data_IF_092099595542
#
_entry.id   IF_092099595542
#
_cell.length_a   1.000
_cell.length_b   1.000
_cell.length_c   1.000
_cell.angle_alpha   90.00
_cell.angle_beta   90.00
_cell.angle_gamma   90.00
#
_symmetry.space_group_name_H-M   'P 1'
#
loop_
_entity.id
_entity.type
_entity.pdbx_description
1 polymer ?
#
# COMPACT_ATOMS: atom_id res chain seq x y z
N UNK A 1 8.74 -11.39 -12.86
CA UNK A 1 9.25 -10.63 -13.93
C UNK A 1 8.46 -11.08 -15.00
N UNK A 2 7.89 -10.31 -15.90
CA UNK A 2 7.37 -10.72 -17.25
C UNK A 2 8.44 -11.06 -18.04
N UNK A 3 7.82 -12.04 -19.43
CA UNK A 3 8.54 -12.53 -20.86
C UNK A 3 9.09 -11.01 -21.30
N UNK A 4 8.14 -9.99 -21.44
CA UNK A 4 7.98 -8.84 -22.01
C UNK A 4 7.25 -7.81 -21.16
N UNK A 5 7.34 -6.16 -21.84
CA UNK A 5 6.61 -5.45 -21.41
C UNK A 5 5.27 -5.29 -22.47
N UNK A 6 4.83 -6.52 -23.43
CA UNK A 6 3.51 -6.70 -23.77
C UNK A 6 2.41 -6.47 -22.55
N UNK A 7 0.97 -6.01 -23.23
CA UNK A 7 0.48 -6.09 -22.01
C UNK A 7 -0.30 -7.16 -21.49
N UNK A 8 -0.46 -8.45 -22.36
CA UNK A 8 -0.41 -10.27 -22.28
C UNK A 8 0.35 -10.31 -20.74
N UNK A 9 1.58 -10.37 -21.26
CA UNK A 9 2.86 -10.69 -20.72
C UNK A 9 2.93 -10.67 -18.73
N UNK A 10 2.67 -8.84 -18.98
CA UNK A 10 2.55 -8.55 -17.87
C UNK A 10 1.37 -8.69 -17.06
N UNK A 11 0.22 -8.90 -17.62
CA UNK A 11 -1.09 -9.31 -16.98
C UNK A 11 -1.27 -11.21 -16.59
N UNK A 12 -0.20 -12.03 -17.09
CA UNK A 12 0.04 -12.94 -17.06
C UNK A 12 0.90 -13.37 -15.68
N UNK A 13 2.01 -12.09 -15.76
CA UNK A 13 2.59 -12.50 -14.19
C UNK A 13 1.73 -11.85 -12.71
N UNK A 14 0.46 -11.10 -13.29
CA UNK A 14 -0.50 -10.13 -12.48
C UNK A 14 -1.15 -11.56 -11.67
N UNK A 15 -1.64 -12.43 -12.52
CA UNK A 15 -2.56 -13.48 -12.25
C UNK A 15 -2.17 -14.28 -11.59
N UNK A 16 -0.47 -15.00 -12.13
CA UNK A 16 -0.11 -15.43 -11.17
C UNK A 16 0.49 -15.35 -10.33
N UNK A 17 0.72 -14.31 -9.87
CA UNK A 17 0.26 -13.70 -8.19
C UNK A 17 -0.43 -14.16 -7.41
N UNK A 18 -1.69 -13.69 -8.19
CA UNK A 18 -3.29 -13.87 -7.58
C UNK A 18 -3.62 -15.11 -7.23
N UNK A 19 -3.53 -16.12 -8.27
CA UNK A 19 -3.54 -17.51 -7.99
C UNK A 19 -2.70 -18.37 -7.22
N UNK A 20 -1.55 -18.17 -6.44
CA UNK A 20 -0.93 -18.66 -5.25
C UNK A 20 -1.38 -17.68 -4.22
N UNK A 21 -2.61 -16.81 -3.79
CA UNK A 21 -2.97 -16.17 -2.99
C UNK A 21 -4.30 -17.37 -2.66
N UNK A 22 -4.46 -17.87 -1.07
CA UNK A 22 -5.41 -18.58 -0.54
C UNK A 22 -6.06 -17.53 -0.44
N UNK A 23 -7.97 -17.93 -0.06
CA UNK A 23 -8.42 -17.33 0.27
C UNK A 23 -8.68 -16.69 1.45
N UNK A 24 -8.62 -15.41 2.23
CA UNK A 24 -8.25 -14.36 3.08
C UNK A 24 -9.56 -15.33 4.94
N UNK A 25 -8.90 -15.93 5.58
CA UNK A 25 -9.46 -16.32 6.64
C UNK A 25 -9.79 -14.88 7.72
N UNK A 26 -11.09 -15.31 8.52
CA UNK A 26 -11.80 -13.76 9.39
C UNK A 26 -10.67 -13.81 10.43
N UNK A 27 -9.90 -15.16 10.67
CA UNK A 27 -8.54 -14.56 11.90
C UNK A 27 -7.33 -13.78 10.96
N UNK A 28 -7.42 -13.39 9.93
CA UNK A 28 -6.58 -12.28 9.38
C UNK A 28 -6.70 -11.08 8.75
N UNK A 29 -7.94 -10.62 9.49
CA UNK A 29 -8.70 -9.76 8.85
C UNK A 29 -9.22 -9.48 10.40
N UNK A 30 -8.80 -7.58 10.43
CA UNK A 30 -9.79 -7.28 11.45
C UNK A 30 -10.38 -5.74 10.69
N UNK A 31 -11.50 -5.69 11.25
CA UNK A 31 -12.77 -4.82 10.73
C UNK A 31 -13.08 -3.81 12.09
N UNK A 32 -13.05 -2.22 11.32
CA UNK A 32 -13.49 -1.42 12.34
C UNK A 32 -14.54 -0.88 11.58
N UNK A 33 -15.41 0.27 12.65
CA UNK A 33 -16.24 0.78 12.15
C UNK A 33 -15.93 2.31 13.19
N UNK A 34 -16.08 3.46 12.21
CA UNK A 34 -15.55 4.56 12.83
C UNK A 34 -16.63 5.39 13.89
N UNK A 35 -16.05 5.86 14.93
CA UNK A 35 -17.17 6.76 15.77
C UNK A 35 -16.86 8.51 15.50
N UNK A 36 -17.76 8.88 16.06
CA UNK A 36 -17.22 10.56 16.47
C UNK A 36 -16.52 10.79 17.25
N UNK A 37 -15.48 11.55 17.31
CA UNK A 37 -14.79 12.04 18.48
C UNK A 37 -14.97 13.62 19.12
N UNK A 38 -14.99 13.08 20.44
CA UNK A 38 -15.87 14.38 21.10
C UNK A 38 -15.36 15.51 21.15
N UNK A 39 -14.16 15.18 21.15
CA UNK A 39 -13.09 17.03 21.14
C UNK A 39 -12.67 17.25 19.83
N UNK A 40 -13.40 16.09 18.80
CA UNK A 40 -13.18 16.68 16.96
C UNK A 40 -13.82 17.99 16.61
N UNK A 41 -14.12 18.61 15.62
CA UNK A 41 -15.10 19.82 15.18
C UNK A 41 -15.32 19.20 14.17
N UNK A 42 -16.60 20.50 13.69
CA UNK A 42 -17.20 19.54 12.01
C UNK A 42 -17.64 18.17 12.10
N UNK A 43 -17.69 17.33 11.26
CA UNK A 43 -17.48 16.40 10.52
C UNK A 43 -17.22 15.50 11.11
N UNK A 44 -15.56 15.49 12.13
CA UNK A 44 -15.12 14.69 13.07
C UNK A 44 -15.98 14.21 14.30
N UNK A 45 -17.28 14.88 14.50
CA UNK A 45 -18.20 14.66 15.65
C UNK A 45 -18.99 13.64 15.58
N UNK A 46 -19.05 13.67 14.17
CA UNK A 46 -19.95 12.44 13.62
C UNK A 46 -19.61 11.05 13.34
N UNK A 47 -19.84 10.36 14.24
CA UNK A 47 -20.13 8.56 13.97
C UNK A 47 -20.54 7.97 12.29
N UNK A 48 -19.94 7.10 11.95
CA UNK A 48 -20.80 6.06 10.92
C UNK A 48 -22.40 5.96 11.07
N UNK A 49 -22.50 5.81 12.13
CA UNK A 49 -24.44 5.67 12.76
C UNK A 49 -24.56 6.85 12.91
N UNK A 50 -23.93 7.81 12.96
CA UNK A 50 -24.66 9.74 12.94
C UNK A 50 -25.57 10.05 11.97
N UNK A 51 -24.65 8.73 10.44
CA UNK A 51 -25.06 9.52 9.15
C UNK A 51 -26.35 8.97 9.19
N UNK A 52 -27.26 10.07 8.39
CA UNK A 52 -28.56 9.75 8.50
C UNK A 52 -29.44 8.69 7.26
N UNK A 53 -28.22 8.43 6.32
CA UNK A 53 -28.26 7.99 5.11
C UNK A 53 -27.98 6.29 5.29
N UNK A 54 -27.71 6.11 6.58
CA UNK A 54 -27.07 4.55 7.33
C UNK A 54 -28.36 3.94 8.07
N UNK A 55 -28.32 2.97 8.11
CA UNK A 55 -29.01 2.16 8.70
C UNK A 55 -28.97 1.90 9.89
N UNK A 56 -29.92 2.13 10.69
CA UNK A 56 -29.83 1.92 12.30
C UNK A 56 -29.15 0.56 13.01
N UNK A 57 -28.42 0.39 13.53
CA UNK A 57 -26.96 -0.87 14.05
C UNK A 57 -26.39 -1.58 12.64
N UNK A 58 -26.23 -0.35 11.82
CA UNK A 58 -25.68 -0.90 10.48
C UNK A 58 -23.85 -1.63 10.89
N UNK A 59 -23.60 -3.10 10.74
CA UNK A 59 -21.98 -3.54 11.47
C UNK A 59 -21.13 -3.45 9.58
N UNK A 60 -21.21 -2.40 8.82
CA UNK A 60 -20.67 -2.37 7.98
C UNK A 60 -19.50 -1.48 8.40
N UNK A 61 -18.25 -2.17 7.70
CA UNK A 61 -16.73 -2.13 8.18
C UNK A 61 -16.74 -0.73 7.18
N UNK A 62 -15.82 0.66 8.21
CA UNK A 62 -15.62 1.59 7.24
C UNK A 62 -13.76 1.60 7.37
N UNK A 63 -13.60 0.88 8.14
CA UNK A 63 -12.08 0.52 8.58
C UNK A 63 -11.64 -1.20 8.21
N UNK A 64 -10.50 -1.75 7.40
CA UNK A 64 -10.04 -3.05 7.50
C UNK A 64 -8.76 -2.57 6.93
N UNK A 65 -7.93 -4.05 7.99
CA UNK A 65 -6.80 -4.49 7.85
C UNK A 65 -7.21 -5.79 7.67
N UNK A 66 -6.48 -6.50 6.60
CA UNK A 66 -6.07 -8.02 5.88
C UNK A 66 -4.57 -8.26 5.66
N UNK A 67 -4.35 -9.79 5.98
CA UNK A 67 -3.17 -10.16 5.75
C UNK A 67 -2.74 -11.46 5.00
N UNK A 68 -2.65 -11.13 3.65
CA UNK A 68 -2.50 -12.36 2.83
C UNK A 68 -0.76 -12.75 2.59
N UNK A 69 -0.84 -14.15 1.86
CA UNK A 69 0.31 -14.33 1.56
C UNK A 69 0.20 -15.02 0.60
N UNK A 70 1.28 -15.05 -0.61
CA UNK A 70 1.68 -15.55 -1.82
C UNK A 70 2.25 -16.50 -1.87
N UNK A 71 1.99 -17.85 -2.04
CA UNK A 71 2.58 -19.47 -2.07
C UNK A 71 2.76 -19.58 -2.85
N UNK A 72 4.29 -18.80 -3.17
CA UNK A 72 4.97 -19.16 -4.00
C UNK A 72 6.74 -19.00 -3.64
N UNK A 73 7.53 -19.66 -4.23
CA UNK A 73 9.15 -19.71 -3.80
C UNK A 73 9.57 -18.70 -3.45
N UNK A 74 9.58 -17.56 -4.32
CA UNK A 74 9.89 -15.61 -4.15
C UNK A 74 9.25 -15.53 -2.75
N UNK A 75 7.93 -15.63 -2.21
CA UNK A 75 7.48 -15.12 -1.64
C UNK A 75 6.58 -15.74 0.02
N UNK A 76 7.65 -17.19 0.09
CA UNK A 76 6.91 -17.81 0.72
C UNK A 76 6.98 -17.35 2.19
N UNK A 77 5.96 -17.05 3.36
CA UNK A 77 6.18 -16.90 4.30
C UNK A 77 6.39 -15.30 4.85
N UNK A 78 5.88 -14.66 3.64
CA UNK A 78 5.80 -12.96 3.76
C UNK A 78 4.55 -12.46 3.60
N UNK A 79 4.16 -11.68 4.99
CA UNK A 79 2.95 -11.06 4.73
C UNK A 79 2.91 -10.15 4.39
N UNK A 80 1.68 -10.11 3.52
CA UNK A 80 1.12 -9.02 2.31
C UNK A 80 0.11 -7.99 3.24
N UNK A 81 0.36 -7.06 4.33
CA UNK A 81 -0.42 -6.60 5.22
C UNK A 81 -1.51 -5.44 4.29
N UNK A 82 -2.95 -5.36 4.12
CA UNK A 82 -3.40 -4.66 3.23
C UNK A 82 -4.53 -3.94 4.43
N UNK A 83 -3.87 -2.96 4.39
CA UNK A 83 -5.10 -1.75 5.18
C UNK A 83 -5.36 -0.38 4.78
N UNK A 84 -6.27 -0.31 4.63
CA UNK A 84 -7.76 1.18 4.34
C UNK A 84 -8.69 0.98 5.34
N UNK A 85 -8.89 2.87 4.64
CA UNK A 85 -10.27 3.08 6.21
C UNK A 85 -10.52 4.23 5.71
N UNK A 86 -11.70 4.93 6.18
CA UNK A 86 -12.42 6.44 6.39
C UNK A 86 -12.10 6.96 7.70
N UNK A 87 -12.23 8.06 7.70
CA UNK A 87 -11.97 9.00 9.25
C UNK A 87 -10.74 8.18 9.67
N UNK A 88 -9.99 8.61 9.16
CA UNK A 88 -7.92 8.32 9.52
C UNK A 88 -7.82 9.71 9.65
N UNK A 89 -6.11 9.60 10.19
CA UNK A 89 -5.28 10.49 11.00
C UNK A 89 -5.40 11.21 10.00
N UNK A 90 -5.00 10.65 8.48
CA UNK A 90 -4.46 11.51 7.22
C UNK A 90 -5.05 10.62 6.07
N UNK A 91 -4.83 11.24 4.79
CA UNK A 91 -5.12 10.85 3.20
C UNK A 91 -4.17 10.49 2.82
N UNK A 92 -3.88 8.95 2.56
CA UNK A 92 -2.74 8.29 2.45
C UNK A 92 -2.83 7.10 1.84
N UNK A 93 -2.00 6.85 -0.05
CA UNK A 93 -1.50 5.63 -0.26
C UNK A 93 -0.56 5.73 -0.31
N UNK A 94 0.26 4.40 -0.31
CA UNK A 94 1.67 4.13 0.17
C UNK A 94 1.93 2.67 -0.03
N UNK A 95 2.85 2.25 -0.95
CA UNK A 95 3.32 0.78 -0.52
C UNK A 95 4.59 0.52 0.08
N UNK A 96 4.84 0.07 1.22
CA UNK A 96 5.85 -0.12 2.15
C UNK A 96 6.71 -1.47 1.74
N UNK A 97 7.91 -1.58 2.27
CA UNK A 97 8.71 -3.18 1.93
C UNK A 97 9.92 -2.68 3.35
N UNK A 98 9.01 -3.56 4.30
CA UNK A 98 10.39 -4.15 5.39
C UNK A 98 11.24 -4.97 5.30
N UNK A 99 12.38 -4.72 5.09
CA UNK A 99 13.62 -5.61 5.14
C UNK A 99 13.92 -6.00 5.95
N UNK A 100 14.41 -7.33 6.08
CA UNK A 100 14.84 -8.17 6.96
C UNK A 100 16.02 -7.68 8.21
N UNK A 101 15.88 -8.16 9.64
CA UNK A 101 17.66 -7.48 10.14
C UNK A 101 18.90 -7.91 9.53
N UNK A 102 19.96 -6.88 9.50
CA UNK A 102 20.80 -7.57 9.39
C UNK A 102 21.18 -8.37 10.28
N UNK A 103 21.46 -9.32 9.31
CA UNK A 103 22.43 -11.02 10.38
C UNK A 103 23.98 -10.43 10.83
N UNK A 104 23.77 -11.00 12.39
CA UNK A 104 25.29 -10.35 13.15
C UNK A 104 25.54 -9.36 13.37
N UNK A 105 24.41 -8.89 14.27
CA UNK A 105 24.48 -7.24 14.89
C UNK A 105 25.70 -7.25 15.39
N UNK A 106 26.39 -5.85 15.18
CA UNK A 106 27.87 -5.36 15.58
C UNK A 106 27.21 -4.40 16.15
N UNK A 107 26.25 -3.31 16.16
CA UNK A 107 25.80 -2.27 16.56
C UNK A 107 24.94 -2.55 18.24
N UNK A 108 25.02 -3.20 18.65
CA UNK A 108 24.45 -3.35 19.98
C UNK A 108 22.72 -3.35 19.70
N UNK A 109 22.07 -3.89 18.69
CA UNK A 109 20.45 -3.72 18.09
C UNK A 109 20.32 -2.28 18.11
N UNK A 110 20.76 -1.23 17.80
CA UNK A 110 20.72 -0.03 17.31
C UNK A 110 20.38 -0.14 16.26
N UNK A 111 20.74 -0.69 15.19
CA UNK A 111 19.87 -1.07 13.89
C UNK A 111 18.57 -1.39 13.80
N UNK A 112 17.46 -0.39 13.46
CA UNK A 112 16.52 -0.83 12.90
C UNK A 112 16.35 -1.62 11.78
N UNK A 113 14.70 -2.17 11.02
CA UNK A 113 14.82 -2.53 9.23
C UNK A 113 14.75 -1.28 8.79
N UNK A 114 15.45 -1.64 7.53
CA UNK A 114 15.49 -0.83 6.38
C UNK A 114 13.82 -1.03 5.84
N UNK A 115 13.80 0.59 5.18
CA UNK A 115 12.23 0.58 4.64
C UNK A 115 12.46 1.08 3.22
N UNK A 116 11.58 0.60 2.04
CA UNK A 116 11.50 1.05 0.95
C UNK A 116 10.49 1.68 1.00
N UNK A 117 9.76 2.47 0.94
CA UNK A 117 8.98 3.54 0.73
C UNK A 117 8.25 4.28 -0.58
N UNK A 118 6.77 3.66 -1.30
CA UNK A 118 6.80 4.42 -2.77
C UNK A 118 4.88 4.99 -2.13
N UNK A 119 4.93 6.48 -1.97
CA UNK A 119 3.81 7.31 -1.93
C UNK A 119 3.59 7.68 -2.92
N UNK A 120 1.93 6.90 -3.15
CA UNK A 120 1.18 7.20 -4.25
C UNK A 120 0.83 8.77 -4.54
N UNK A 121 0.17 8.77 -3.25
CA UNK A 121 -0.79 10.33 -2.99
C UNK A 121 -1.03 10.52 -1.37
N UNK A 122 -0.98 11.74 -1.30
CA UNK A 122 -0.47 12.84 -1.83
C UNK A 122 0.84 12.99 -1.50
N UNK A 123 1.48 13.79 -2.40
CA UNK A 123 2.72 14.19 -2.46
C UNK A 123 3.48 13.05 -2.68
N UNK A 124 3.37 12.58 -4.03
CA UNK A 124 4.45 11.78 -4.84
C UNK A 124 6.15 11.33 -4.57
N UNK A 125 5.92 10.18 -3.65
CA UNK A 125 7.93 10.27 -3.58
C UNK A 125 7.79 9.06 -3.25
N UNK A 126 9.21 8.33 -3.12
CA UNK A 126 10.26 7.17 -3.22
C UNK A 126 10.97 7.39 -2.02
N UNK A 127 11.17 7.06 -1.38
CA UNK A 127 12.46 7.24 -0.27
C UNK A 127 12.51 5.79 -0.03
N UNK A 128 13.70 5.99 1.18
CA UNK A 128 14.49 4.52 1.59
C UNK A 128 15.11 4.80 2.72
N UNK A 129 13.87 4.32 3.49
CA UNK A 129 15.05 4.51 5.59
C UNK A 129 16.00 3.39 5.31
N UNK A 130 17.28 4.07 5.96
CA UNK A 130 18.11 3.42 6.22
C UNK A 130 19.19 3.49 7.39
N UNK A 131 20.05 2.70 7.88
CA UNK A 131 21.07 3.32 9.03
C UNK A 131 22.17 3.90 8.13
N UNK A 132 22.42 5.05 8.65
CA UNK A 132 24.00 5.74 8.52
C UNK A 132 24.61 6.22 9.72
N UNK A 133 25.60 6.70 9.60
CA UNK A 133 26.71 6.96 10.81
C UNK A 133 26.10 8.56 11.21
N UNK A 134 25.58 8.39 12.84
CA UNK A 134 25.05 9.74 13.11
C UNK A 134 26.51 10.75 12.52
N UNK A 135 25.73 12.54 12.17
CA UNK A 135 26.43 12.78 11.96
C UNK A 135 27.23 13.82 13.02
N UNK A 136 28.77 13.58 13.31
CA UNK A 136 29.53 14.38 14.22
C UNK A 136 30.37 13.27 14.50
N UNK A 137 30.74 13.92 15.56
CA UNK A 137 31.74 12.64 16.27
C UNK A 137 30.93 11.68 17.65
N UNK A 138 30.30 10.78 16.67
CA UNK A 138 30.11 9.70 17.18
C UNK A 138 29.66 8.50 15.98
N UNK A 139 29.70 7.25 17.16
CA UNK A 139 30.18 5.92 16.17
C UNK A 139 28.86 5.13 16.45
N UNK A 140 27.58 5.86 16.62
CA UNK A 140 26.61 4.91 16.58
C UNK A 140 25.72 5.23 15.43
N UNK A 141 24.86 4.17 14.85
CA UNK A 141 24.11 4.35 13.66
C UNK A 141 23.11 5.09 14.06
N UNK A 142 22.57 5.68 12.81
CA UNK A 142 21.17 6.47 13.15
C UNK A 142 19.85 6.19 12.30
N UNK A 143 18.93 6.21 12.11
CA UNK A 143 18.06 6.15 11.08
C UNK A 143 18.04 7.21 9.79
N UNK A 144 18.21 7.63 8.52
CA UNK A 144 17.94 8.59 8.33
C UNK A 144 17.32 8.34 6.50
N UNK A 145 16.95 8.76 5.70
CA UNK A 145 16.74 8.46 4.32
C UNK A 145 17.31 8.81 3.20
N UNK A 146 16.76 8.33 2.03
CA UNK A 146 17.55 9.16 0.72
C UNK A 146 16.04 8.86 -0.17
N UNK A 147 15.52 10.11 -0.05
CA UNK A 147 14.64 10.87 -0.45
C UNK A 147 14.40 11.33 -2.51
N UNK A 148 13.35 10.77 -2.55
CA UNK A 148 13.00 11.58 -4.60
C UNK A 148 11.25 11.62 -4.00
N UNK A 149 11.34 13.19 -3.50
CA UNK A 149 10.05 14.00 -3.78
C UNK A 149 9.91 14.40 -5.02
N UNK A 150 9.09 14.40 -5.83
CA UNK A 150 8.28 14.58 -7.27
C UNK A 150 7.87 15.87 -7.20
N UNK A 151 7.06 16.56 -6.12
CA UNK A 151 7.21 18.04 -6.22
C UNK A 151 8.73 19.10 -6.44
N UNK A 152 9.22 18.70 -5.29
CA UNK A 152 10.85 19.06 -5.44
C UNK A 152 11.88 18.74 -6.45
N UNK A 153 11.55 17.85 -7.21
CA UNK A 153 13.41 17.15 -8.16
C UNK A 153 12.20 18.02 -9.70
N UNK A 154 10.62 17.42 -9.69
CA UNK A 154 10.11 17.51 -11.28
C UNK A 154 9.53 18.99 -11.02
N UNK A 155 9.89 20.09 -10.49
CA UNK A 155 9.16 21.31 -10.11
C UNK A 155 7.72 21.55 -11.35
N UNK A 156 8.16 21.65 -12.35
CA UNK A 156 7.39 21.91 -13.48
C UNK A 156 6.86 20.91 -14.78
N UNK A 157 6.80 19.46 -14.08
CA UNK A 157 6.26 18.84 -14.22
C UNK A 157 4.46 18.20 -13.90
N UNK A 158 3.98 18.86 -14.87
CA UNK A 158 2.32 18.43 -14.59
C UNK A 158 1.89 17.19 -14.77
N UNK A 159 1.79 16.16 -13.38
CA UNK A 159 1.89 14.93 -13.23
C UNK A 159 0.14 14.74 -14.23
N UNK A 160 -0.05 13.73 -15.00
CA UNK A 160 -1.62 13.63 -15.86
C UNK A 160 -2.79 12.93 -14.35
N UNK A 161 -3.39 13.29 -14.51
CA UNK A 161 -4.66 13.03 -13.79
C UNK A 161 -4.92 11.20 -14.44
N UNK A 162 -5.18 10.27 -13.32
CA UNK A 162 -5.37 8.81 -14.08
C UNK A 162 -6.55 8.78 -15.20
N UNK A 163 -7.41 9.29 -15.50
CA UNK A 163 -8.15 9.56 -16.11
C UNK A 163 -7.56 9.61 -17.81
N UNK A 164 -6.70 10.74 -17.80
CA UNK A 164 -6.34 11.40 -18.39
C UNK A 164 -5.25 10.12 -19.36
N UNK A 165 -4.71 9.63 -18.62
CA UNK A 165 -3.91 8.39 -18.84
C UNK A 165 -4.45 7.19 -19.36
N UNK A 166 -5.64 6.92 -18.51
CA UNK A 166 -6.36 5.67 -18.91
C UNK A 166 -6.82 5.98 -20.45
N UNK A 167 -7.59 6.82 -20.97
CA UNK A 167 -8.22 7.18 -21.39
C UNK A 167 -7.27 7.31 -23.17
N UNK A 168 -5.88 7.88 -22.89
CA UNK A 168 -4.90 7.96 -23.70
C UNK A 168 -4.61 6.62 -24.23
N UNK A 169 -4.15 5.47 -23.00
CA UNK A 169 -3.62 4.13 -22.87
C UNK A 169 -5.01 3.44 -23.57
N UNK A 170 -6.29 3.34 -24.17
CA UNK A 170 -7.43 3.19 -25.20
C UNK A 170 -6.94 3.54 -26.27
N UNK A 171 -6.90 4.58 -26.33
CA UNK A 171 -6.50 5.07 -27.71
C UNK A 171 -5.14 4.75 -28.46
N UNK A 172 -4.66 4.86 -27.98
CA UNK A 172 -2.95 3.61 -27.80
C UNK A 172 -3.46 2.01 -28.30
N UNK A 173 -4.34 1.59 -27.81
CA UNK A 173 -4.66 0.42 -28.11
C UNK A 173 -3.78 -0.59 -26.49
N UNK A 174 -3.64 0.31 -25.35
CA UNK A 174 -2.32 -0.23 -24.14
C UNK A 174 -3.56 -0.96 -23.54
N UNK A 175 -3.64 -2.19 -23.12
CA UNK A 175 -4.83 -2.87 -22.06
C UNK A 175 -3.73 -3.04 -20.78
N UNK A 176 -2.27 -2.74 -20.52
CA UNK A 176 -1.08 -3.10 -19.59
C UNK A 176 -1.88 -2.33 -18.18
N UNK A 177 -2.65 -1.50 -17.97
CA UNK A 177 -3.07 -0.83 -17.02
C UNK A 177 -5.10 -1.11 -16.76
N UNK A 178 -4.96 -2.20 -17.25
CA UNK A 178 -7.01 -2.50 -17.55
C UNK A 178 -6.72 -3.88 -16.52
N UNK A 179 -7.80 -3.88 -16.03
CA UNK A 179 -8.15 -5.42 -15.14
C UNK A 179 -8.40 -6.36 -16.35
N UNK A 180 -7.83 -7.46 -16.35
CA UNK A 180 -8.57 -8.61 -17.66
C UNK A 180 -9.56 -9.49 -16.13
N UNK A 181 -9.99 -10.39 -17.07
CA UNK A 181 -11.46 -10.76 -16.89
C UNK A 181 -11.28 -12.17 -15.94
N UNK A 182 -9.86 -12.78 -16.18
CA UNK A 182 -9.22 -13.47 -14.82
C UNK A 182 -8.90 -13.15 -13.51
N UNK A 183 -7.60 -12.14 -13.79
CA UNK A 183 -7.74 -11.00 -12.93
C UNK A 183 -9.06 -10.72 -11.84
N UNK A 184 -10.01 -10.55 -12.87
CA UNK A 184 -11.10 -10.10 -11.60
C UNK A 184 -11.38 -11.02 -11.14
N UNK A 185 -11.90 -12.39 -11.94
CA UNK A 185 -11.81 -13.69 -11.25
C UNK A 185 -11.27 -14.52 -9.85
N UNK A 186 -10.07 -13.55 -10.00
CA UNK A 186 -9.05 -14.12 -8.92
C UNK A 186 -9.41 -13.48 -7.41
N UNK A 187 -9.15 -12.54 -7.88
CA UNK A 187 -9.43 -11.27 -6.97
C UNK A 187 -10.73 -11.48 -6.24
N UNK A 188 -11.96 -11.70 -6.82
CA UNK A 188 -13.15 -12.30 -5.80
C UNK A 188 -12.74 -13.48 -5.37
N UNK A 189 -12.41 -14.53 -5.95
CA UNK A 189 -11.99 -15.78 -5.52
C UNK A 189 -10.99 -15.69 -4.19
N UNK A 190 -9.85 -15.18 -4.11
CA UNK A 190 -9.67 -14.36 -2.35
C UNK A 190 -10.54 -13.53 -1.63
N UNK A 191 -11.81 -13.05 -2.19
CA UNK A 191 -12.17 -12.54 -0.80
C UNK A 191 -13.81 -12.79 -0.55
N UNK A 192 -14.21 -14.25 -1.38
CA UNK A 192 -15.64 -14.69 -1.68
C UNK A 192 -15.47 -15.79 -0.68
#
# INVERSE_FOLDING_TARGET
KPASTSSDDVRDEKVKVLKCIAPVSLSDVVLGQYVGDSEGEGDAKSGYLDDPTVPKGSTQATFATAVLYVRNERWDGVPFILRCGKALNERKAEVRLQFMDVPGDIFNSQCHRNELVVRVQPNEAIYAKMMSKKPGVYFSPEETELDLTYRSRYKDVKLPDAYERLILDVFCGSQMHFVRSDELREAWRIFT
#
